data_IF_093794838183
#
_entry.id   IF_093794838183
#
_cell.length_a   1.000
_cell.length_b   1.000
_cell.length_c   1.000
_cell.angle_alpha   90.00
_cell.angle_beta   90.00
_cell.angle_gamma   90.00
#
_symmetry.space_group_name_H-M   'P 1'
#
loop_
_entity.id
_entity.type
_entity.pdbx_description
1 polymer ?
#
# COMPACT_ATOMS: atom_id res chain seq x y z
N UNK A 1 12.52 3.60 -2.25
CA UNK A 1 11.56 4.60 -2.06
C UNK A 1 11.33 4.29 -0.67
N UNK A 2 11.07 4.91 0.70
CA UNK A 2 11.59 4.57 2.09
C UNK A 2 9.99 3.91 2.22
N UNK A 3 8.65 4.03 1.42
CA UNK A 3 7.14 4.28 1.48
C UNK A 3 6.77 2.41 2.21
N UNK A 4 7.36 1.58 1.42
CA UNK A 4 7.32 -0.01 1.65
C UNK A 4 7.79 0.03 2.84
N UNK A 5 9.04 0.34 3.47
CA UNK A 5 9.39 0.06 4.71
C UNK A 5 8.38 0.88 5.40
N UNK A 6 8.37 1.88 5.18
CA UNK A 6 7.13 2.90 6.30
C UNK A 6 5.93 1.74 6.78
N UNK A 7 5.62 0.98 5.79
CA UNK A 7 4.50 0.39 6.26
C UNK A 7 4.92 -1.35 6.37
N UNK A 8 5.42 -1.76 6.49
CA UNK A 8 6.17 -3.10 6.99
C UNK A 8 6.31 -2.61 8.39
N UNK A 9 6.74 -1.38 8.66
CA UNK A 9 7.14 -1.06 10.31
C UNK A 9 5.52 -0.17 10.78
N UNK A 10 4.74 0.32 10.40
CA UNK A 10 3.42 0.79 11.00
C UNK A 10 2.43 -0.76 11.12
N UNK A 11 2.29 -1.04 10.02
CA UNK A 11 1.77 -2.80 9.65
C UNK A 11 2.14 -3.73 11.20
N UNK A 12 3.62 -3.57 11.42
CA UNK A 12 4.14 -4.78 12.55
C UNK A 12 3.72 -3.99 13.68
N UNK A 13 3.70 -2.47 13.59
CA UNK A 13 3.52 -1.85 14.96
C UNK A 13 1.48 -2.55 15.51
N UNK A 14 1.22 -2.50 14.67
CA UNK A 14 -0.29 -2.54 14.70
C UNK A 14 -0.63 -3.93 15.24
N UNK A 15 -0.11 -4.84 14.33
CA UNK A 15 0.10 -6.36 14.80
C UNK A 15 0.05 -6.59 16.12
N UNK A 16 1.50 -6.05 16.34
CA UNK A 16 1.78 -6.05 18.23
C UNK A 16 0.52 -5.64 19.03
N UNK A 17 0.47 -4.59 18.49
CA UNK A 17 -0.97 -3.79 19.60
C UNK A 17 -2.37 -4.72 19.58
N UNK A 18 -2.49 -5.02 18.34
CA UNK A 18 -3.36 -6.05 18.25
C UNK A 18 -3.39 -7.29 19.25
N UNK A 19 -2.06 -7.99 18.86
CA UNK A 19 -1.80 -9.04 19.69
C UNK A 19 -1.65 -9.27 21.14
N UNK A 20 -1.01 -7.97 21.66
CA UNK A 20 -0.96 -7.75 22.84
C UNK A 20 -2.37 -7.10 23.80
N UNK A 21 -3.51 -7.16 22.74
CA UNK A 21 -4.83 -7.39 23.24
C UNK A 21 -5.18 -8.61 23.49
N UNK A 22 -5.49 -9.61 22.51
CA UNK A 22 -5.66 -10.86 23.34
C UNK A 22 -4.78 -11.88 24.03
N UNK A 23 -3.40 -11.41 23.78
CA UNK A 23 -2.48 -11.86 25.21
C UNK A 23 -1.67 -11.54 25.51
N UNK A 24 -1.94 -10.32 26.54
CA UNK A 24 -0.76 -9.64 27.31
C UNK A 24 0.84 -9.73 27.52
N UNK A 25 1.09 -9.01 26.87
CA UNK A 25 2.48 -9.47 27.21
C UNK A 25 3.46 -8.21 27.70
N UNK A 26 4.73 -7.47 28.20
CA UNK A 26 5.19 -6.54 27.77
C UNK A 26 6.32 -6.24 26.87
N UNK A 27 7.09 -7.77 26.28
CA UNK A 27 7.53 -7.58 25.11
C UNK A 27 6.60 -6.70 23.68
N UNK A 28 5.61 -7.45 23.33
CA UNK A 28 4.72 -7.30 22.58
C UNK A 28 4.37 -5.32 22.07
N UNK A 29 3.72 -4.60 23.10
CA UNK A 29 4.00 -3.23 22.98
C UNK A 29 5.26 -2.18 23.03
N UNK A 30 6.54 -3.37 23.48
CA UNK A 30 8.19 -2.58 23.62
C UNK A 30 8.22 -2.63 22.42
N UNK A 31 7.87 -4.08 21.40
CA UNK A 31 8.12 -4.08 20.16
C UNK A 31 7.28 -3.24 18.73
N UNK A 32 6.08 -2.97 19.35
CA UNK A 32 5.55 -2.21 18.62
C UNK A 32 5.76 -0.65 18.58
N UNK A 33 6.19 -0.32 19.87
CA UNK A 33 6.79 0.97 19.99
C UNK A 33 8.39 1.19 19.32
N UNK A 34 8.90 0.39 19.01
CA UNK A 34 10.28 -0.17 18.49
C UNK A 34 10.06 0.02 17.18
N UNK A 35 9.18 -0.57 16.79
CA UNK A 35 8.42 -0.20 15.05
C UNK A 35 8.18 1.22 14.74
N UNK A 36 7.33 1.63 15.48
CA UNK A 36 7.00 3.08 15.86
C UNK A 36 7.95 4.00 15.32
N UNK A 37 9.00 4.04 16.31
CA UNK A 37 10.54 4.59 17.06
C UNK A 37 11.03 4.89 14.94
N UNK A 38 10.93 3.08 14.22
CA UNK A 38 11.79 3.34 13.57
C UNK A 38 11.27 3.70 12.12
N UNK A 39 9.74 3.61 12.54
CA UNK A 39 8.64 4.17 11.24
C UNK A 39 9.34 6.04 11.15
N UNK A 40 9.31 6.61 12.30
CA UNK A 40 9.91 7.97 12.73
C UNK A 40 11.29 8.19 12.01
N UNK A 41 12.24 7.36 12.20
CA UNK A 41 13.36 7.63 11.12
C UNK A 41 13.47 7.21 9.54
N UNK A 42 12.39 6.40 9.53
CA UNK A 42 12.11 6.37 8.35
C UNK A 42 11.34 7.29 7.21
N UNK A 43 10.20 8.68 7.97
CA UNK A 43 9.46 8.93 7.31
C UNK A 43 9.25 9.95 8.46
N UNK A 44 9.67 10.17 9.47
CA UNK A 44 9.24 11.46 10.60
C UNK A 44 8.19 10.97 11.16
N UNK A 45 7.28 12.16 11.87
CA UNK A 45 6.04 11.81 13.03
C UNK A 45 4.70 10.98 12.44
N UNK A 46 5.17 10.60 10.67
CA UNK A 46 3.73 9.99 10.53
C UNK A 46 3.86 8.70 11.28
N UNK A 47 5.11 8.08 10.75
CA UNK A 47 5.38 6.70 11.48
C UNK A 47 5.17 5.98 13.15
N UNK A 48 4.51 7.37 13.63
CA UNK A 48 3.72 7.56 14.77
C UNK A 48 2.54 7.38 15.11
N UNK A 49 2.21 8.50 14.39
CA UNK A 49 0.62 8.99 14.65
C UNK A 49 -0.26 7.92 13.86
N UNK A 50 0.22 7.24 12.59
CA UNK A 50 -0.24 6.60 11.78
C UNK A 50 -0.97 5.11 12.20
N UNK A 51 -0.03 4.49 12.64
CA UNK A 51 -0.41 2.76 13.49
C UNK A 51 -0.86 3.24 15.21
N UNK A 52 -0.18 4.64 16.17
CA UNK A 52 -0.94 4.85 17.54
C UNK A 52 -2.93 4.99 17.26
N UNK A 53 -2.38 5.73 15.83
CA UNK A 53 -4.01 6.75 15.63
C UNK A 53 -4.98 5.65 14.88
N UNK A 54 -4.57 4.84 14.38
CA UNK A 54 -5.30 3.76 13.25
C UNK A 54 -5.86 2.83 14.37
N UNK A 55 -4.96 2.28 15.20
CA UNK A 55 -5.30 1.17 15.98
C UNK A 55 -6.38 1.97 16.90
N UNK A 56 -6.09 3.45 17.73
CA UNK A 56 -7.31 3.88 18.45
C UNK A 56 -8.06 4.26 18.13
N UNK A 57 -8.46 4.73 16.46
CA UNK A 57 -9.88 4.44 15.53
C UNK A 57 -10.35 3.57 15.86
N UNK A 58 -9.49 2.23 15.06
CA UNK A 58 -10.51 0.83 15.17
C UNK A 58 -10.70 0.52 16.17
N UNK A 59 -10.36 0.73 17.56
CA UNK A 59 -11.01 0.17 18.97
C UNK A 59 -11.97 1.34 19.34
N UNK A 60 -12.01 2.22 19.01
CA UNK A 60 -13.24 3.38 19.01
C UNK A 60 -14.65 3.35 18.63
N UNK A 61 -14.54 3.13 16.97
CA UNK A 61 -14.58 2.44 15.97
C UNK A 61 -15.39 0.93 16.57
N UNK A 62 -14.82 0.20 16.94
CA UNK A 62 -15.76 -0.90 17.92
C UNK A 62 -16.36 -0.73 18.95
N UNK A 63 -16.40 0.07 19.65
CA UNK A 63 -16.72 0.66 20.89
C UNK A 63 -15.82 0.42 22.16
N UNK A 64 -14.40 -0.63 21.99
CA UNK A 64 -13.56 -0.87 22.79
C UNK A 64 -12.77 0.02 23.22
N UNK A 65 -12.92 1.37 23.33
CA UNK A 65 -12.25 2.35 24.04
C UNK A 65 -11.58 2.06 25.25
N UNK A 66 -12.33 1.61 25.84
CA UNK A 66 -11.52 1.32 27.47
C UNK A 66 -10.44 0.20 27.25
N UNK A 67 -9.96 -0.24 26.49
CA UNK A 67 -9.02 -1.23 25.65
C UNK A 67 -7.58 -0.53 25.42
N UNK A 68 -7.91 0.85 25.18
CA UNK A 68 -6.56 1.83 25.02
C UNK A 68 -6.35 1.99 26.60
N UNK A 69 -6.80 2.30 27.78
CA UNK A 69 -6.36 2.18 29.37
C UNK A 69 -4.88 0.82 29.58
N UNK A 70 -3.94 1.37 28.87
CA UNK A 70 -2.92 -0.05 29.06
C UNK A 70 -1.75 1.16 29.13
N UNK A 71 -0.88 0.80 30.27
CA UNK A 71 0.16 1.54 31.24
C UNK A 71 1.71 1.79 30.24
N UNK A 72 1.31 0.52 28.62
CA UNK A 72 2.16 1.04 27.92
C UNK A 72 2.41 2.58 27.22
N UNK A 73 1.19 3.48 27.07
CA UNK A 73 0.70 4.25 26.72
C UNK A 73 1.93 5.85 27.38
N UNK A 74 2.14 5.03 28.55
CA UNK A 74 2.88 6.45 29.35
C UNK A 74 4.75 5.45 29.16
N UNK A 75 5.13 4.67 28.90
CA UNK A 75 6.25 3.96 28.56
C UNK A 75 6.74 3.98 27.05
N UNK A 76 5.97 3.91 26.38
CA UNK A 76 5.93 3.87 25.06
C UNK A 76 6.55 5.07 24.15
N UNK A 77 5.53 6.46 24.07
CA UNK A 77 6.12 7.63 23.58
C UNK A 77 7.54 7.42 23.85
N UNK A 78 7.96 7.35 25.08
CA UNK A 78 9.51 7.57 25.11
C UNK A 78 10.38 6.67 24.45
N UNK A 79 10.33 5.25 24.55
CA UNK A 79 10.61 4.16 23.61
C UNK A 79 10.93 4.41 22.46
N UNK A 80 9.50 5.12 21.85
CA UNK A 80 9.94 5.09 20.08
C UNK A 80 10.37 6.23 19.93
N UNK A 81 10.63 7.51 20.64
CA UNK A 81 11.33 8.93 20.38
C UNK A 81 12.88 8.53 20.78
N UNK A 82 13.25 7.41 21.83
CA UNK A 82 14.62 7.12 22.01
C UNK A 82 15.73 6.90 20.26
N UNK A 83 14.55 6.51 19.57
CA UNK A 83 15.54 5.82 17.87
C UNK A 83 16.10 7.47 17.64
N UNK A 84 15.07 8.04 17.14
CA UNK A 84 15.08 9.32 16.71
C UNK A 84 16.07 10.17 17.22
N UNK A 85 15.90 10.59 18.49
CA UNK A 85 16.70 10.90 19.63
C UNK A 85 17.96 10.61 19.24
N UNK A 86 18.33 9.82 19.44
CA UNK A 86 19.57 8.77 19.71
C UNK A 86 20.40 9.25 18.30
N UNK A 87 20.02 9.06 17.15
CA UNK A 87 20.22 9.70 15.90
C UNK A 87 20.58 11.21 15.58
N UNK A 88 19.53 11.65 15.76
CA UNK A 88 19.81 13.17 16.09
C UNK A 88 21.08 14.28 16.91
N UNK A 89 21.07 13.42 17.88
CA UNK A 89 22.32 13.67 19.05
C UNK A 89 23.22 13.29 18.30
N UNK A 90 23.53 12.15 17.25
CA UNK A 90 24.95 11.83 16.91
C UNK A 90 24.74 12.69 15.57
N UNK A 91 24.03 13.35 14.97
CA UNK A 91 24.06 13.95 14.12
C UNK A 91 24.88 15.66 14.31
N UNK A 92 24.27 15.87 15.94
CA UNK A 92 24.66 17.03 16.44
C UNK A 92 25.73 17.33 16.79
N UNK A 93 26.35 15.92 17.05
CA UNK A 93 27.58 15.57 17.74
C UNK A 93 28.99 15.85 16.99
N UNK A 94 28.50 15.14 15.38
CA UNK A 94 29.27 15.23 14.24
C UNK A 94 29.16 16.35 13.32
N UNK A 95 28.57 17.72 13.84
CA UNK A 95 28.26 18.53 13.23
C UNK A 95 27.83 18.61 12.21
N UNK A 96 26.66 18.81 12.16
CA UNK A 96 25.75 19.31 11.50
C UNK A 96 25.93 20.42 10.65
N UNK A 97 25.67 21.19 9.54
CA UNK A 97 25.46 22.10 8.93
C UNK A 97 24.07 22.96 9.65
N UNK A 98 24.67 24.46 9.86
CA UNK A 98 23.39 25.15 10.27
C UNK A 98 22.34 25.25 9.53
N UNK A 99 20.69 25.22 10.07
CA UNK A 99 19.74 24.99 9.60
C UNK A 99 19.43 23.63 9.42
N UNK A 100 20.24 22.65 9.21
CA UNK A 100 19.76 21.53 9.15
C UNK A 100 18.64 20.84 9.98
N UNK A 101 19.07 20.68 11.25
CA UNK A 101 17.95 20.41 12.09
C UNK A 101 17.01 20.98 11.75
N UNK A 102 16.72 22.25 12.05
CA UNK A 102 15.50 22.90 12.06
C UNK A 102 14.63 22.69 10.70
N UNK A 103 15.16 22.70 9.51
CA UNK A 103 14.70 22.13 8.22
C UNK A 103 14.47 20.63 8.31
N UNK A 104 14.66 19.67 9.12
CA UNK A 104 14.09 18.67 9.10
C UNK A 104 13.04 18.39 9.58
N UNK A 105 13.50 19.06 10.89
CA UNK A 105 12.06 18.63 11.99
C UNK A 105 11.06 19.71 11.74
N UNK A 106 11.05 21.09 10.94
CA UNK A 106 10.26 22.12 10.47
C UNK A 106 10.27 21.98 9.49
N UNK A 107 11.18 22.18 8.69
CA UNK A 107 10.13 22.43 7.53
C UNK A 107 10.10 21.34 6.23
N UNK A 108 9.86 19.88 6.95
CA UNK A 108 10.23 18.61 5.96
C UNK A 108 9.13 17.95 6.75
N UNK A 109 8.20 18.61 7.73
CA UNK A 109 7.24 17.77 8.05
C UNK A 109 6.01 18.83 8.35
N UNK A 110 6.31 19.67 9.20
CA UNK A 110 5.19 20.88 9.63
C UNK A 110 5.50 22.00 8.48
N UNK A 111 5.84 22.00 8.03
CA UNK A 111 5.60 23.62 6.75
C UNK A 111 5.00 22.97 5.27
N UNK A 112 5.98 21.28 5.33
CA UNK A 112 4.98 20.88 4.01
C UNK A 112 3.85 20.35 4.61
N UNK A 113 3.49 19.93 5.87
CA UNK A 113 1.47 19.57 6.37
C UNK A 113 0.88 20.66 6.06
N UNK A 114 1.69 21.96 6.60
CA UNK A 114 0.55 22.94 5.91
C UNK A 114 0.56 23.88 4.76
N UNK A 115 1.30 22.80 3.83
CA UNK A 115 1.49 23.21 2.72
C UNK A 115 2.51 24.07 1.54
N UNK A 116 3.32 24.28 2.66
CA UNK A 116 4.58 25.40 2.28
C UNK A 116 5.27 24.46 0.46
N UNK A 117 4.92 23.63 0.48
CA UNK A 117 5.83 22.47 -0.23
C UNK A 117 4.72 21.72 -0.79
N UNK A 118 4.54 21.47 -1.85
CA UNK A 118 3.77 20.19 -2.88
C UNK A 118 2.41 20.54 -3.93
N UNK A 119 2.25 19.37 -3.65
CA UNK A 119 1.03 19.52 -4.70
C UNK A 119 -0.24 19.50 -4.22
N UNK A 120 -1.02 20.74 -3.41
CA UNK A 120 -2.38 20.52 -3.09
C UNK A 120 -3.26 19.93 -4.19
N UNK A 121 -4.13 19.35 -3.15
CA UNK A 121 -4.73 18.16 -3.85
C UNK A 121 -6.47 18.54 -3.23
N UNK A 122 -7.46 18.20 -3.39
CA UNK A 122 -8.49 18.41 -3.00
C UNK A 122 -9.06 17.49 -2.08
N UNK A 123 -10.09 18.02 -0.99
CA UNK A 123 -10.30 16.35 0.38
C UNK A 123 -10.99 15.67 -0.36
N UNK A 124 -11.23 15.15 -1.33
CA UNK A 124 -11.72 13.75 -2.07
C UNK A 124 -10.91 13.65 -2.72
N UNK A 125 -9.39 13.15 -2.65
CA UNK A 125 -8.32 13.00 -3.56
C UNK A 125 -8.13 11.37 -3.46
N UNK A 126 -8.29 11.21 -2.09
CA UNK A 126 -7.72 9.58 -1.99
C UNK A 126 -9.30 8.96 -1.80
N UNK A 127 -10.61 9.16 -2.08
CA UNK A 127 -11.37 7.94 -2.35
C UNK A 127 -11.30 7.54 -3.73
N UNK A 128 -11.16 8.02 -4.70
CA UNK A 128 -11.08 7.53 -6.18
C UNK A 128 -9.66 7.00 -6.48
N UNK A 129 -8.52 7.47 -5.93
CA UNK A 129 -7.17 7.01 -5.88
C UNK A 129 -6.87 5.70 -4.95
N UNK A 130 -7.52 5.85 -3.71
CA UNK A 130 -7.57 4.33 -3.27
C UNK A 130 -8.53 3.20 -4.02
N UNK A 131 -9.93 3.47 -4.15
CA UNK A 131 -10.27 2.53 -5.26
C UNK A 131 -9.91 2.08 -6.22
N UNK A 132 -8.89 3.08 -7.00
CA UNK A 132 -8.18 2.66 -8.28
C UNK A 132 -7.00 1.93 -7.67
N UNK A 133 -6.19 2.05 -6.68
CA UNK A 133 -4.98 1.14 -6.35
C UNK A 133 -5.55 -0.35 -5.35
N UNK A 134 -7.02 -0.16 -5.02
CA UNK A 134 -7.48 -1.39 -4.81
C UNK A 134 -8.35 -2.70 -5.60
N UNK A 135 -8.33 -2.03 -7.17
CA UNK A 135 -8.88 -2.50 -8.44
C UNK A 135 -7.89 -4.15 -8.31
N UNK A 136 -8.80 -5.15 -8.24
CA UNK A 136 -10.46 -5.29 -8.76
C UNK A 136 -10.39 -5.76 -7.11
N UNK A 137 -9.78 -5.86 -6.34
CA UNK A 137 -10.67 -5.92 -4.58
C UNK A 137 -11.86 -4.89 -4.51
N UNK A 138 -12.04 -3.57 -4.84
CA UNK A 138 -13.13 -2.50 -4.81
C UNK A 138 -14.03 -3.15 -5.41
N UNK A 139 -14.16 -3.64 -6.01
CA UNK A 139 -15.90 -4.18 -6.55
C UNK A 139 -16.42 -5.19 -5.70
N UNK A 140 -15.83 -5.81 -4.95
CA UNK A 140 -15.81 -6.88 -3.25
C UNK A 140 -16.30 -6.30 -2.24
N UNK A 141 -16.07 -5.04 -2.42
CA UNK A 141 -15.63 -4.32 -0.88
C UNK A 141 -17.41 -3.73 -0.73
N UNK A 142 -18.14 -3.46 -1.11
CA UNK A 142 -19.70 -3.52 -1.08
C UNK A 142 -20.31 -5.15 -0.11
N UNK A 143 -20.04 -6.08 -1.07
CA UNK A 143 -20.60 -7.15 -0.56
C UNK A 143 -19.70 -7.70 0.56
N UNK A 144 -18.81 -7.57 0.80
CA UNK A 144 -18.00 -7.81 2.18
C UNK A 144 -18.43 -7.14 2.95
N UNK A 145 -18.47 -5.69 3.12
CA UNK A 145 -19.18 -4.97 4.21
C UNK A 145 -20.43 -5.49 4.41
N UNK A 146 -21.17 -5.73 3.66
CA UNK A 146 -22.51 -6.58 3.69
C UNK A 146 -22.77 -7.79 4.66
N UNK A 147 -21.77 -8.78 3.96
CA UNK A 147 -20.94 -10.16 4.49
C UNK A 147 -20.92 -10.12 5.81
N UNK A 148 -20.16 -9.45 6.21
CA UNK A 148 -19.47 -9.04 7.76
C UNK A 148 -20.74 -8.41 8.39
N UNK A 149 -21.45 -7.33 7.91
CA UNK A 149 -22.20 -6.69 8.63
C UNK A 149 -23.55 -7.77 9.64
N UNK A 150 -24.03 -8.64 8.54
CA UNK A 150 -25.13 -9.42 8.58
C UNK A 150 -24.40 -10.50 9.87
N UNK A 151 -23.26 -11.05 9.80
CA UNK A 151 -22.37 -11.43 10.96
C UNK A 151 -22.54 -11.34 12.14
N UNK A 152 -23.38 -11.57 13.07
CA UNK A 152 -23.28 -10.71 14.29
C UNK A 152 -21.49 -10.97 15.39
N UNK A 153 -20.88 -11.71 14.81
CA UNK A 153 -19.69 -12.26 15.49
C UNK A 153 -18.48 -11.48 14.88
N UNK A 154 -18.64 -10.69 13.35
CA UNK A 154 -17.75 -10.23 12.39
C UNK A 154 -17.86 -8.80 12.70
N UNK A 155 -19.39 -8.15 13.24
CA UNK A 155 -19.67 -7.04 12.88
C UNK A 155 -19.03 -6.12 13.79
N UNK A 156 -18.25 -6.84 14.37
CA UNK A 156 -17.39 -5.81 15.39
C UNK A 156 -15.90 -5.82 14.63
N UNK A 157 -15.21 -7.05 13.64
CA UNK A 157 -14.30 -6.58 12.88
C UNK A 157 -14.33 -5.92 11.93
N UNK A 158 -15.19 -6.05 11.34
CA UNK A 158 -15.82 -4.50 10.29
C UNK A 158 -15.80 -3.30 11.00
N UNK A 159 -16.12 -2.72 11.90
CA UNK A 159 -15.92 -1.85 12.96
C UNK A 159 -14.54 -1.25 13.31
N UNK A 160 -14.08 -2.22 13.42
CA UNK A 160 -12.29 -2.26 13.83
C UNK A 160 -11.61 -1.99 12.47
N UNK A 161 -11.69 -2.63 11.34
CA UNK A 161 -11.22 -2.38 10.20
C UNK A 161 -11.71 -1.44 9.57
N UNK A 162 -13.13 -0.60 9.48
CA UNK A 162 -13.49 0.75 9.01
C UNK A 162 -13.06 1.70 10.13
N UNK A 163 -13.09 1.40 11.56
CA UNK A 163 -12.09 2.72 11.99
C UNK A 163 -10.51 2.78 11.63
N UNK A 164 -9.93 2.04 10.97
CA UNK A 164 -8.45 1.83 10.66
C UNK A 164 -8.48 2.84 9.29
N UNK A 165 -9.56 2.00 8.36
CA UNK A 165 -9.19 2.49 6.98
C UNK A 165 -10.26 4.15 6.76
N UNK A 166 -11.29 4.30 7.76
CA UNK A 166 -11.54 5.62 7.86
C UNK A 166 -10.81 6.58 8.45
N UNK A 167 -9.63 6.30 9.19
CA UNK A 167 -8.55 7.09 10.18
C UNK A 167 -7.73 7.64 9.11
N UNK A 168 -7.21 6.35 8.73
CA UNK A 168 -6.27 6.84 7.06
C UNK A 168 -6.27 7.74 6.57
N UNK A 169 -7.41 7.50 6.06
CA UNK A 169 -8.44 8.14 5.17
C UNK A 169 -8.93 9.68 5.41
N UNK A 170 -9.00 9.94 6.72
CA UNK A 170 -9.34 11.11 7.48
C UNK A 170 -8.18 11.64 7.35
N UNK A 171 -7.28 10.88 8.22
CA UNK A 171 -5.93 11.95 9.19
C UNK A 171 -5.25 12.56 6.98
N UNK A 172 -5.08 11.89 6.50
CA UNK A 172 -4.22 12.23 4.87
C UNK A 172 -5.27 13.24 3.95
N UNK A 173 -6.90 13.00 4.34
CA UNK A 173 -7.78 13.89 3.74
C UNK A 173 -7.25 15.41 3.67
N UNK A 174 -7.57 15.66 5.53
CA UNK A 174 -7.52 16.84 6.22
C UNK A 174 -5.95 17.64 5.75
N UNK A 175 -4.71 16.90 5.64
CA UNK A 175 -3.47 17.84 4.99
C UNK A 175 -3.60 18.13 3.98
N UNK A 176 -2.80 19.25 3.72
CA UNK A 176 -2.85 20.21 2.55
C UNK A 176 -1.97 19.34 0.98
N UNK A 177 -1.10 18.88 1.51
CA UNK A 177 -0.21 18.29 0.62
C UNK A 177 -0.34 16.89 0.93
N UNK A 178 -1.13 16.26 -0.23
CA UNK A 178 -1.28 14.61 -1.00
C UNK A 178 -0.59 13.90 -1.72
N UNK A 179 -0.31 12.79 -1.51
CA UNK A 179 0.44 11.55 -2.27
C UNK A 179 0.14 10.27 -1.97
N UNK A 180 -0.22 10.04 -3.18
CA UNK A 180 -1.53 8.42 -3.44
C UNK A 180 -0.26 7.31 -1.88
N UNK A 181 0.87 7.33 -2.25
CA UNK A 181 1.01 6.51 -1.54
C UNK A 181 1.05 6.45 -0.03
N UNK A 182 0.18 7.40 0.73
CA UNK A 182 0.09 7.51 2.08
C UNK A 182 -1.05 7.35 2.46
N UNK A 183 -1.80 6.80 1.20
CA UNK A 183 -2.98 5.79 1.79
C UNK A 183 -2.56 4.47 1.80
N UNK A 184 -1.63 3.67 1.57
CA UNK A 184 -1.17 2.73 1.69
C UNK A 184 -0.92 1.82 3.13
N UNK A 185 -0.99 2.66 4.10
CA UNK A 185 -0.73 2.01 5.34
C UNK A 185 -2.60 1.74 6.22
N UNK A 186 -3.50 1.87 4.95
CA UNK A 186 -4.84 1.11 5.20
C UNK A 186 -5.14 0.11 4.49
N UNK A 187 -4.15 -0.53 3.45
CA UNK A 187 -3.87 -1.47 2.77
C UNK A 187 -4.26 -3.37 3.43
N UNK A 188 -2.99 -3.08 4.75
CA UNK A 188 -3.60 -4.54 5.52
C UNK A 188 -5.04 -4.12 6.19
N UNK A 189 -5.34 -3.27 6.14
CA UNK A 189 -7.24 -2.99 7.07
C UNK A 189 -7.86 -3.86 5.40
N UNK A 190 -7.72 -3.37 4.56
CA UNK A 190 -8.65 -3.82 3.25
C UNK A 190 -8.52 -5.20 3.22
N UNK A 191 -6.98 -5.63 3.15
CA UNK A 191 -6.90 -7.02 2.80
C UNK A 191 -7.41 -8.07 4.07
N UNK A 192 -7.34 -7.68 4.96
CA UNK A 192 -7.93 -8.08 6.10
C UNK A 192 -9.43 -8.44 6.09
N UNK A 193 -10.10 -7.08 5.29
CA UNK A 193 -12.25 -7.17 5.41
C UNK A 193 -12.19 -7.67 4.71
N UNK A 194 -11.75 -7.90 3.09
CA UNK A 194 -11.90 -8.59 2.04
C UNK A 194 -11.79 -10.20 2.21
N UNK A 195 -10.44 -10.64 2.96
CA UNK A 195 -10.31 -11.78 3.40
C UNK A 195 -10.86 -12.63 4.03
N UNK A 196 -11.56 -11.40 5.11
CA UNK A 196 -12.67 -11.92 6.03
C UNK A 196 -13.93 -12.27 5.70
N UNK A 197 -14.27 -11.92 4.29
CA UNK A 197 -15.71 -12.27 3.84
C UNK A 197 -15.28 -13.17 2.29
N UNK A 198 -14.22 -13.50 2.43
CA UNK A 198 -13.54 -14.67 0.52
C UNK A 198 -15.01 -16.09 1.43
N UNK A 199 -15.43 -16.51 2.44
CA UNK A 199 -16.57 -17.82 1.90
C UNK A 199 -17.66 -17.61 1.80
N UNK A 200 -18.77 -16.03 1.95
CA UNK A 200 -19.45 -15.73 1.96
C UNK A 200 -19.28 -15.06 0.08
N UNK A 201 -17.94 -14.32 -0.44
CA UNK A 201 -18.15 -13.75 -1.73
C UNK A 201 -17.62 -15.40 -2.55
N UNK A 202 -17.17 -16.30 -2.48
CA UNK A 202 -16.48 -17.72 -2.82
C UNK A 202 -18.19 -18.05 -3.15
N UNK A 203 -18.93 -18.69 -1.97
CA UNK A 203 -20.36 -18.71 -1.99
C UNK A 203 -21.52 -17.97 -2.89
N UNK A 204 -21.23 -16.93 -2.97
CA UNK A 204 -21.70 -15.69 -3.99
C UNK A 204 -22.84 -15.73 -3.30
N UNK A 205 -22.97 -14.87 -2.22
CA UNK A 205 -23.79 -14.71 -1.22
C UNK A 205 -24.85 -13.68 -1.73
N UNK A 206 -25.67 -13.60 -2.34
CA UNK A 206 -26.01 -11.89 -3.41
C UNK A 206 -25.35 -11.76 -4.36
N UNK A 207 -26.65 -11.18 -4.98
CA UNK A 207 -26.32 -10.65 -6.30
C UNK A 207 -25.01 -9.69 -6.75
N UNK A 208 -25.04 -9.01 -5.93
CA UNK A 208 -23.37 -8.05 -5.60
C UNK A 208 -22.23 -8.90 -6.03
N UNK A 209 -22.06 -9.89 -4.95
CA UNK A 209 -21.15 -10.88 -4.71
C UNK A 209 -20.78 -11.37 -6.06
N UNK A 210 -21.91 -12.01 -6.75
CA UNK A 210 -21.86 -12.58 -8.13
C UNK A 210 -21.69 -11.54 -9.09
N UNK A 211 -22.13 -10.22 -9.13
CA UNK A 211 -21.69 -9.11 -10.26
C UNK A 211 -20.33 -8.80 -9.75
N UNK A 212 -19.95 -8.73 -8.80
CA UNK A 212 -18.35 -8.63 -8.59
C UNK A 212 -17.40 -9.56 -9.00
N UNK A 213 -18.10 -10.75 -8.83
CA UNK A 213 -17.48 -11.83 -9.46
C UNK A 213 -17.08 -11.78 -11.02
N UNK A 214 -18.48 -11.20 -11.69
CA UNK A 214 -18.03 -11.29 -12.72
C UNK A 214 -17.15 -10.07 -13.33
N UNK A 215 -17.45 -8.77 -12.70
CA UNK A 215 -16.89 -7.81 -13.30
C UNK A 215 -15.28 -7.99 -13.13
N UNK A 216 -15.02 -8.46 -12.38
CA UNK A 216 -13.48 -8.96 -12.02
C UNK A 216 -13.16 -9.75 -13.18
N UNK A 217 -13.70 -11.28 -13.87
CA UNK A 217 -13.29 -12.15 -14.60
C UNK A 217 -12.99 -11.14 -15.77
N UNK A 218 -14.14 -10.07 -15.71
CA UNK A 218 -14.45 -9.27 -17.03
C UNK A 218 -13.30 -8.33 -17.59
N UNK A 219 -13.09 -7.55 -16.47
CA UNK A 219 -11.66 -6.84 -16.29
C UNK A 219 -10.71 -7.56 -16.36
N UNK A 220 -10.44 -8.25 -16.07
CA UNK A 220 -8.81 -9.21 -16.17
C UNK A 220 -8.72 -9.81 -17.69
N UNK A 221 -9.92 -9.85 -18.10
CA UNK A 221 -10.11 -10.50 -19.81
C UNK A 221 -9.69 -9.41 -20.94
N UNK A 222 -10.51 -8.02 -20.72
CA UNK A 222 -10.34 -6.68 -20.82
C UNK A 222 -8.53 -6.09 -20.70
N UNK A 223 -7.99 -6.39 -19.54
CA UNK A 223 -7.02 -5.98 -19.32
C UNK A 223 -5.72 -6.73 -20.30
N UNK A 224 -6.10 -8.17 -20.23
CA UNK A 224 -5.28 -9.50 -21.32
C UNK A 224 -5.19 -8.86 -22.29
N UNK A 225 -6.38 -8.44 -23.11
CA UNK A 225 -6.83 -8.53 -24.30
C UNK A 225 -5.79 -7.08 -24.80
N UNK A 226 -6.01 -6.25 -23.94
CA UNK A 226 -5.66 -4.70 -24.31
C UNK A 226 -4.01 -4.24 -24.28
N UNK A 227 -3.58 -5.42 -23.67
CA UNK A 227 -1.89 -5.52 -23.17
C UNK A 227 -1.49 -6.25 -24.35
N UNK A 228 -2.07 -7.66 -24.99
CA UNK A 228 -1.64 -8.24 -25.90
C UNK A 228 -1.93 -7.32 -26.98
N UNK A 229 -2.84 -6.72 -27.24
CA UNK A 229 -3.08 -5.72 -28.34
C UNK A 229 -1.93 -4.38 -28.77
N UNK A 230 -1.91 -3.34 -26.99
CA UNK A 230 -1.14 -2.84 -27.34
C UNK A 230 0.64 -2.65 -27.42
N UNK A 231 1.19 -4.43 -27.25
CA UNK A 231 2.26 -5.20 -27.16
C UNK A 231 2.88 -4.97 -29.03
N UNK A 232 1.82 -4.52 -29.61
CA UNK A 232 1.97 -4.51 -31.69
C UNK A 232 1.98 -2.86 -31.62
N UNK A 233 1.51 -2.06 -31.00
CA UNK A 233 1.96 -0.40 -31.05
C UNK A 233 3.44 0.46 -31.29
N UNK A 234 3.34 0.48 -32.32
CA UNK A 234 5.07 1.15 -32.51
C UNK A 234 5.12 2.38 -31.76
N UNK A 235 4.34 3.27 -31.61
CA UNK A 235 4.53 3.96 -30.83
C UNK A 235 4.59 3.90 -29.05
N UNK A 236 5.25 2.68 -28.47
CA UNK A 236 5.48 2.60 -27.42
C UNK A 236 6.62 2.82 -26.91
N UNK A 237 6.45 3.36 -25.42
CA UNK A 237 7.72 3.89 -24.40
C UNK A 237 8.64 2.53 -24.15
N UNK A 238 8.43 1.61 -24.67
CA UNK A 238 8.59 0.58 -23.65
C UNK A 238 8.63 -1.11 -25.18
N UNK A 239 9.42 -1.96 -24.78
CA UNK A 239 9.09 -3.27 -25.53
C UNK A 239 8.41 -3.72 -25.53
N UNK A 240 7.19 -3.72 -26.43
CA UNK A 240 6.27 -4.31 -26.64
C UNK A 240 6.20 -5.78 -25.80
N UNK A 241 7.33 -6.78 -26.20
CA UNK A 241 7.16 -8.29 -25.48
C UNK A 241 7.15 -8.20 -24.07
N UNK A 242 7.56 -6.85 -23.22
CA UNK A 242 7.73 -6.90 -22.16
C UNK A 242 5.79 -7.00 -21.20
N UNK A 243 4.71 -6.99 -21.88
CA UNK A 243 4.14 -6.42 -21.48
C UNK A 243 3.12 -8.05 -21.83
N UNK A 244 3.36 -8.60 -22.98
CA UNK A 244 2.82 -10.42 -23.06
C UNK A 244 2.99 -11.07 -21.82
N UNK A 245 3.91 -11.59 -20.75
CA UNK A 245 3.88 -12.09 -19.43
C UNK A 245 2.93 -11.80 -18.88
N UNK A 246 2.42 -10.68 -18.71
CA UNK A 246 1.53 -9.68 -18.11
C UNK A 246 -0.38 -10.01 -18.56
N UNK A 247 0.01 -9.62 -19.90
CA UNK A 247 -1.06 -9.89 -20.39
C UNK A 247 -1.51 -11.19 -20.79
N UNK A 248 -0.91 -12.30 -20.91
CA UNK A 248 -1.12 -13.88 -21.15
C UNK A 248 -1.52 -14.09 -19.95
N UNK A 249 -1.17 -13.61 -18.47
CA UNK A 249 -1.48 -14.17 -16.60
C UNK A 249 -2.83 -13.56 -16.63
N UNK A 250 -2.98 -12.15 -17.40
CA UNK A 250 -4.54 -11.33 -17.01
C UNK A 250 -5.29 -12.34 -17.79
N UNK A 251 -5.13 -12.77 -19.24
CA UNK A 251 -6.23 -13.26 -20.12
C UNK A 251 -5.95 -14.52 -19.78
N UNK A 252 -5.53 -15.59 -19.01
CA UNK A 252 -5.72 -16.56 -18.78
C UNK A 252 -6.42 -16.83 -17.31
N UNK A 253 -5.42 -16.21 -16.58
CA UNK A 253 -6.49 -16.05 -14.95
C UNK A 253 -7.94 -15.47 -15.21
N UNK A 254 -8.45 -14.44 -15.99
CA UNK A 254 -9.79 -13.71 -16.47
C UNK A 254 -10.65 -14.74 -17.12
N UNK A 255 -10.09 -16.04 -17.85
CA UNK A 255 -10.80 -17.13 -18.42
C UNK A 255 -11.10 -18.34 -17.47
N UNK A 256 -9.67 -18.55 -16.47
CA UNK A 256 -10.22 -19.49 -15.60
C UNK A 256 -11.15 -19.14 -14.39
N UNK A 257 -10.96 -17.62 -13.80
CA UNK A 257 -11.92 -17.11 -13.05
C UNK A 257 -13.37 -17.20 -13.84
N UNK A 258 -13.93 -16.79 -14.91
CA UNK A 258 -14.96 -16.89 -15.76
C UNK A 258 -15.52 -18.46 -15.79
N UNK A 259 -14.80 -19.44 -15.80
CA UNK A 259 -15.31 -20.77 -15.43
C UNK A 259 -15.85 -21.22 -14.50
N UNK A 260 -15.00 -20.32 -13.28
CA UNK A 260 -15.60 -20.24 -11.94
C UNK A 260 -16.79 -19.60 -11.37
N UNK A 261 -17.33 -18.63 -12.44
CA UNK A 261 -18.57 -17.87 -12.21
C UNK A 261 -19.34 -18.63 -12.26
N UNK A 262 -19.10 -19.95 -13.55
CA UNK A 262 -20.27 -20.52 -14.10
C UNK A 262 -21.06 -20.93 -12.70
N UNK A 263 -20.08 -21.59 -12.00
CA UNK A 263 -20.64 -22.35 -11.02
C UNK A 263 -21.26 -21.13 -9.66
N UNK A 264 -22.45 -22.01 -8.97
CA UNK A 264 -23.26 -22.01 -8.00
C UNK A 264 -22.38 -21.37 -6.59
N UNK A 265 -21.57 -22.08 -6.92
CA UNK A 265 -20.41 -22.09 -4.96
C UNK A 265 -19.16 -22.45 -6.03
N UNK A 266 -18.24 -21.57 -6.29
CA UNK A 266 -17.00 -21.79 -6.82
C UNK A 266 -16.53 -21.98 -5.30
N UNK A 267 -15.65 -22.68 -4.60
CA UNK A 267 -14.47 -23.40 -4.01
C UNK A 267 -13.15 -22.40 -3.80
N UNK A 268 -12.83 -22.01 -4.86
CA UNK A 268 -11.56 -20.89 -5.09
C UNK A 268 -11.58 -20.18 -5.64
N UNK A 269 -12.36 -19.26 -5.91
CA UNK A 269 -12.67 -18.31 -6.91
C UNK A 269 -11.53 -17.09 -6.33
N UNK A 270 -12.11 -16.69 -4.78
CA UNK A 270 -11.07 -15.30 -4.41
C UNK A 270 -9.36 -15.99 -3.82
N UNK A 271 -9.19 -17.03 -3.94
CA UNK A 271 -7.77 -17.64 -3.79
C UNK A 271 -7.22 -17.80 -5.33
N UNK A 272 -7.81 -18.39 -6.41
CA UNK A 272 -7.73 -18.21 -7.81
C UNK A 272 -7.15 -16.65 -8.42
N UNK A 273 -7.78 -15.90 -7.60
CA UNK A 273 -8.10 -13.87 -8.15
C UNK A 273 -6.43 -13.45 -7.32
N UNK A 274 -6.37 -14.46 -6.43
CA UNK A 274 -5.06 -13.88 -5.69
C UNK A 274 -4.23 -13.92 -6.32
N UNK A 275 -4.36 -15.23 -6.20
CA UNK A 275 -3.05 -15.95 -7.14
C UNK A 275 -2.43 -15.07 -8.48
N UNK A 276 -3.63 -14.83 -9.79
CA UNK A 276 -3.50 -14.38 -10.72
C UNK A 276 -2.89 -12.86 -10.48
N UNK A 277 -3.46 -12.14 -9.31
CA UNK A 277 -2.69 -10.46 -9.43
C UNK A 277 -1.57 -11.12 -8.48
N UNK A 278 -1.26 -11.72 -7.78
CA UNK A 278 0.51 -12.09 -7.59
C UNK A 278 1.26 -12.58 -8.76
N UNK A 279 0.73 -13.12 -10.01
CA UNK A 279 1.29 -13.44 -10.96
C UNK A 279 1.78 -12.18 -11.64
N UNK A 280 0.15 -11.72 -11.76
CA UNK A 280 0.62 -10.16 -12.70
C UNK A 280 1.90 -9.18 -11.92
N UNK A 281 1.52 -8.67 -10.67
CA UNK A 281 2.22 -8.23 -9.70
C UNK A 281 4.19 -8.23 -9.79
N UNK A 282 4.73 -9.46 -9.70
CA UNK A 282 5.89 -10.50 -10.33
C UNK A 282 6.32 -10.48 -11.82
N UNK A 283 5.02 -9.86 -12.56
CA UNK A 283 5.45 -10.36 -14.16
C UNK A 283 5.53 -8.34 -14.28
N UNK A 284 5.18 -7.65 -13.93
CA UNK A 284 5.53 -6.07 -13.75
C UNK A 284 6.98 -6.08 -13.35
N UNK A 285 7.47 -6.40 -12.36
CA UNK A 285 8.61 -6.12 -11.60
C UNK A 285 9.42 -6.87 -12.30
N UNK A 286 9.25 -8.10 -13.33
CA UNK A 286 10.29 -8.95 -13.94
C UNK A 286 10.74 -7.90 -15.21
N UNK A 287 9.82 -8.31 -16.06
CA UNK A 287 9.87 -7.74 -17.20
C UNK A 287 9.47 -6.40 -17.73
N UNK A 288 8.56 -5.82 -16.64
CA UNK A 288 8.10 -4.35 -17.15
C UNK A 288 9.27 -3.20 -16.66
N UNK A 289 9.30 -3.31 -15.30
CA UNK A 289 10.00 -1.95 -14.30
C UNK A 289 11.33 -1.79 -14.94
N UNK A 290 12.23 -3.02 -14.91
CA UNK A 290 14.18 -2.77 -15.69
C UNK A 290 13.98 -1.58 -16.84
N UNK A 291 12.52 -1.96 -17.67
CA UNK A 291 13.26 -1.54 -19.15
C UNK A 291 12.46 -0.05 -18.87
N UNK A 292 11.36 0.37 -17.86
CA UNK A 292 11.13 1.65 -17.70
C UNK A 292 12.27 2.37 -16.51
N UNK A 293 12.67 1.56 -15.59
CA UNK A 293 14.06 2.96 -14.98
C UNK A 293 15.15 2.06 -15.19
N UNK A 294 15.64 2.42 -16.15
CA UNK A 294 17.33 2.49 -16.41
C UNK A 294 17.98 1.84 -15.30
N UNK A 295 18.31 2.54 -13.94
CA UNK A 295 18.76 2.22 -12.88
C UNK A 295 18.16 1.57 -12.33
N UNK A 296 17.37 0.22 -12.30
CA UNK A 296 16.46 -0.82 -11.74
C UNK A 296 16.84 -1.73 -12.27
N UNK A 297 17.44 -2.10 -13.39
CA UNK A 297 17.93 -3.24 -14.44
C UNK A 297 18.83 -3.81 -13.43
N UNK A 298 18.71 -5.77 -13.35
CA UNK A 298 19.00 -6.69 -12.22
C UNK A 298 20.34 -7.35 -13.35
N UNK A 299 20.13 -6.92 -15.06
CA UNK A 299 21.44 -7.35 -15.87
C UNK A 299 21.89 -6.28 -16.93
N UNK A 300 23.14 -6.20 -16.95
CA UNK A 300 23.41 -5.05 -18.24
C UNK A 300 23.52 -5.90 -19.39
N UNK A 301 22.58 -5.20 -20.19
CA UNK A 301 22.68 -5.28 -21.63
C UNK A 301 23.41 -4.63 -22.18
N UNK A 302 24.98 -5.37 -22.19
CA UNK A 302 25.49 -5.05 -23.60
C UNK A 302 24.93 -4.60 -24.85
N UNK A 303 24.21 -3.54 -25.19
CA UNK A 303 24.43 -3.16 -26.71
C UNK A 303 25.63 -3.60 -27.22
N UNK A 304 25.88 -4.01 -28.39
CA UNK A 304 26.54 -4.45 -29.17
C UNK A 304 27.08 -2.73 -29.59
N UNK A 305 27.86 -2.58 -29.36
CA UNK A 305 28.25 -0.91 -30.09
C UNK A 305 28.03 -1.91 -31.89
N UNK A 306 27.41 -1.92 -32.26
CA UNK A 306 27.28 -2.22 -34.01
C UNK A 306 27.92 -0.72 -34.28
N UNK A 307 29.43 -1.17 -35.37
CA UNK A 307 29.76 -0.42 -35.86
C UNK A 307 29.86 0.81 -36.57
N UNK A 308 29.60 1.54 -35.61
CA UNK A 308 29.56 2.88 -36.53
C UNK A 308 30.29 4.49 -35.19
N UNK A 309 31.69 4.02 -35.30
CA UNK A 309 32.03 5.31 -34.66
C UNK A 309 32.71 5.84 -36.29
N UNK A 310 31.80 6.63 -36.82
CA UNK A 310 32.53 7.63 -37.79
C UNK A 310 33.63 8.64 -36.81
N UNK A 311 34.63 8.57 -37.09
CA UNK A 311 35.31 10.07 -36.14
C UNK A 311 35.25 11.20 -37.09
N UNK A 312 34.29 12.42 -35.90
CA UNK A 312 34.28 13.80 -36.58
C UNK A 312 33.83 14.17 -34.78
N UNK A 313 35.48 14.67 -34.91
CA UNK A 313 35.76 16.07 -34.15
C UNK A 313 34.35 17.19 -34.41
N UNK A 314 33.90 17.26 -32.93
CA UNK A 314 34.32 18.89 -32.39
C UNK A 314 33.75 18.63 -30.86
N UNK A 315 34.91 19.12 -29.70
CA UNK A 315 34.49 19.53 -28.96
C UNK A 315 34.02 21.41 -28.87
N UNK A 316 32.72 21.49 -28.19
CA UNK A 316 32.52 22.39 -27.53
C UNK A 316 32.58 22.46 -26.23
N UNK A 317 33.23 22.83 -25.50
CA UNK A 317 33.41 23.57 -24.07
C UNK A 317 32.82 24.77 -24.23
N UNK A 318 31.94 25.55 -23.23
CA UNK A 318 32.02 26.40 -22.74
C UNK A 318 31.18 28.01 -23.17
N UNK A 319 30.85 28.50 -22.45
CA UNK A 319 30.68 28.88 -21.19
C UNK A 319 29.45 29.05 -20.51
#
# INVERSE_FOLDING_TARGET
RPDGLLLGWTTGALAMLFWNDDKPTFWKPALAWTFMGLGILTKGPVGLVVPAGAYAAARFAAGEGPVLRKPHWIWGPPLALAWPAAWLGLVGWTGAPEGYLRELLVGQNLERAAGGFGHVRPFTYYLPSMAADWIPWTFCLPAAALILFHDPQRRRLLRRLGGWIGFILIFFSVLSTKRNVYVFGATPAFAILIGSAWPGLDAGTGRWARSARSAFAILLLVIGIGLLATSFWPGLPLAGWSLWPLGLIALTGGAALWREVRWVNPPTFCLLAALVLLAAEWSVGLFSIPLSIPSRRPWPLHRPCGNACRPTVHCCSTP
#
